data_IF_930629509581
#
_entry.id   IF_930629509581
#
_cell.length_a   1.000
_cell.length_b   1.000
_cell.length_c   1.000
_cell.angle_alpha   90.00
_cell.angle_beta   90.00
_cell.angle_gamma   90.00
#
_symmetry.space_group_name_H-M   'P 1'
#
loop_
_entity.id
_entity.type
_entity.pdbx_description
1 polymer ?
#
# COMPACT_ATOMS: atom_id res chain seq x y z
N UNK A 1 13.60 -5.63 -12.93
CA UNK A 1 13.30 -5.93 -11.71
C UNK A 1 11.73 -6.32 -11.40
N UNK A 2 11.48 -7.56 -11.44
CA UNK A 2 9.77 -7.54 -10.85
C UNK A 2 9.76 -7.70 -9.15
N UNK A 3 8.55 -6.73 -9.36
CA UNK A 3 7.69 -6.02 -7.93
C UNK A 3 7.31 -7.21 -7.26
N UNK A 4 7.57 -8.02 -6.24
CA UNK A 4 6.37 -9.15 -5.76
C UNK A 4 4.94 -8.62 -5.56
N UNK A 5 4.11 -9.42 -5.38
CA UNK A 5 2.79 -8.82 -5.35
C UNK A 5 1.83 -9.94 -4.76
N UNK A 6 1.07 -9.46 -3.71
CA UNK A 6 0.08 -10.47 -2.85
C UNK A 6 -1.16 -10.73 -3.67
N UNK A 7 -1.63 -11.91 -4.25
CA UNK A 7 -2.68 -12.69 -4.85
C UNK A 7 -3.07 -13.62 -3.78
N UNK A 8 -4.62 -13.52 -3.40
CA UNK A 8 -5.49 -14.23 -2.69
C UNK A 8 -4.38 -14.57 -1.66
N UNK A 9 -4.02 -13.89 -0.77
CA UNK A 9 -3.30 -14.10 0.37
C UNK A 9 -1.74 -14.86 0.44
N UNK A 10 -1.61 -14.92 -0.73
CA UNK A 10 0.34 -15.63 -0.99
C UNK A 10 0.54 -14.96 -1.36
N UNK A 11 2.06 -14.75 -1.23
CA UNK A 11 3.13 -13.32 -1.74
C UNK A 11 3.97 -13.95 -2.97
N UNK A 12 4.02 -13.50 -4.19
CA UNK A 12 4.61 -13.51 -5.24
C UNK A 12 5.54 -12.53 -5.64
N UNK A 13 7.12 -13.61 -5.90
CA UNK A 13 8.07 -12.58 -6.08
C UNK A 13 7.98 -11.95 -7.56
N UNK A 14 7.35 -12.67 -8.92
CA UNK A 14 7.48 -12.41 -9.82
C UNK A 14 6.51 -11.79 -10.56
N UNK A 15 5.63 -10.72 -9.45
CA UNK A 15 4.14 -10.42 -9.52
C UNK A 15 4.00 -9.16 -10.93
N UNK A 16 4.99 -9.08 -11.20
CA UNK A 16 5.03 -7.95 -12.52
C UNK A 16 5.26 -8.65 -13.71
N UNK A 17 5.82 -9.95 -14.23
CA UNK A 17 5.87 -10.93 -15.12
C UNK A 17 4.36 -10.74 -16.16
N UNK A 18 4.11 -10.80 -17.46
CA UNK A 18 3.29 -11.06 -18.14
C UNK A 18 3.20 -12.82 -17.83
N UNK A 19 2.17 -13.45 -17.61
CA UNK A 19 1.98 -14.68 -18.04
C UNK A 19 2.25 -14.76 -19.29
N UNK A 20 2.45 -16.12 -19.86
CA UNK A 20 2.76 -16.33 -21.31
C UNK A 20 1.22 -16.10 -22.12
N UNK A 21 -0.05 -15.90 -21.24
CA UNK A 21 -0.99 -15.25 -21.84
C UNK A 21 -0.71 -14.01 -21.81
N UNK A 22 -0.52 -13.14 -21.73
CA UNK A 22 -0.49 -11.92 -21.56
C UNK A 22 -1.79 -10.99 -20.66
N UNK A 23 -1.73 -11.81 -19.53
CA UNK A 23 -2.75 -11.33 -18.42
C UNK A 23 -1.96 -10.24 -17.28
N UNK A 24 -2.62 -9.14 -17.16
CA UNK A 24 -1.67 -8.25 -15.88
C UNK A 24 -2.63 -8.36 -15.16
N UNK A 25 -1.63 -9.13 -13.91
CA UNK A 25 -2.37 -8.82 -12.74
C UNK A 25 -2.34 -7.72 -12.24
N UNK A 26 -3.63 -7.12 -11.96
CA UNK A 26 -4.11 -6.27 -11.70
C UNK A 26 -3.88 -6.19 -9.66
N UNK A 27 -3.37 -5.49 -9.11
CA UNK A 27 -3.01 -5.11 -7.60
C UNK A 27 -4.30 -5.25 -6.77
N UNK A 28 -4.71 -5.71 -6.22
CA UNK A 28 -6.33 -6.11 -6.30
C UNK A 28 -6.86 -4.91 -4.86
N UNK A 29 -5.95 -4.86 -4.25
CA UNK A 29 -6.40 -3.84 -3.26
C UNK A 29 -6.09 -3.08 -2.69
N UNK A 30 -6.62 -1.64 -2.54
CA UNK A 30 -6.08 -0.53 -2.06
C UNK A 30 -6.94 -0.19 -0.67
N UNK A 31 -6.75 -0.09 0.27
CA UNK A 31 -7.39 0.71 1.76
C UNK A 31 -7.52 2.34 1.50
N UNK A 32 -8.76 2.34 1.16
CA UNK A 32 -9.36 3.82 0.98
C UNK A 32 -10.17 4.34 2.39
N UNK A 33 -10.41 3.90 3.25
CA UNK A 33 -10.99 4.47 4.52
C UNK A 33 -10.38 5.46 5.33
N UNK A 34 -11.59 5.98 5.72
CA UNK A 34 -10.98 7.63 6.43
C UNK A 34 -11.10 7.45 7.47
N UNK A 35 -10.60 8.03 8.85
CA UNK A 35 -10.61 8.37 9.91
C UNK A 35 -11.62 9.62 10.31
N UNK A 36 -12.63 9.58 11.01
CA UNK A 36 -13.63 10.07 11.33
C UNK A 36 -14.13 11.06 12.56
N UNK A 37 -13.63 12.04 12.97
CA UNK A 37 -13.94 12.30 14.24
C UNK A 37 -14.79 11.45 14.96
N UNK A 38 -16.42 11.67 14.58
CA UNK A 38 -17.77 11.25 15.02
C UNK A 38 -17.76 9.37 14.83
N UNK A 39 -16.78 8.93 14.26
CA UNK A 39 -16.82 7.38 13.49
C UNK A 39 -17.72 7.00 12.19
N UNK A 40 -18.53 8.34 11.95
CA UNK A 40 -19.21 7.99 10.67
C UNK A 40 -18.44 6.78 9.74
N UNK A 41 -17.24 6.98 9.26
CA UNK A 41 -16.71 5.77 8.07
C UNK A 41 -16.46 4.84 9.44
N UNK A 42 -16.93 3.97 10.23
CA UNK A 42 -16.43 2.90 11.06
C UNK A 42 -15.39 3.24 11.84
N UNK A 43 -14.35 4.31 11.66
CA UNK A 43 -13.28 4.85 12.74
C UNK A 43 -13.43 5.43 13.08
N UNK A 44 -13.38 5.83 14.43
CA UNK A 44 -13.17 7.08 15.05
C UNK A 44 -11.94 7.01 15.39
N UNK A 45 -11.86 9.17 15.57
CA UNK A 45 -10.54 9.33 15.79
C UNK A 45 -10.15 8.89 17.31
N UNK A 46 -9.53 8.63 17.90
CA UNK A 46 -9.13 7.45 19.17
C UNK A 46 -7.55 7.49 19.62
N UNK A 47 -6.93 8.20 20.51
CA UNK A 47 -5.98 7.95 21.10
C UNK A 47 -5.12 6.64 20.98
N UNK A 48 -4.20 6.30 20.59
CA UNK A 48 -3.53 4.99 20.62
C UNK A 48 -4.25 3.88 20.13
N UNK A 49 -4.80 4.44 18.52
CA UNK A 49 -5.62 3.46 17.70
C UNK A 49 -5.15 3.08 16.14
N UNK A 50 -4.12 3.97 15.97
CA UNK A 50 -3.68 4.44 14.69
C UNK A 50 -1.98 3.97 14.68
N UNK A 51 -1.55 2.82 13.75
CA UNK A 51 0.05 3.07 13.43
C UNK A 51 0.17 2.95 12.25
N UNK A 52 1.16 3.92 12.62
CA UNK A 52 1.65 4.32 10.91
C UNK A 52 2.95 3.40 10.49
N UNK A 53 2.83 2.51 9.56
CA UNK A 53 4.00 2.17 8.77
C UNK A 53 4.83 2.92 7.51
N UNK A 54 6.20 3.06 8.34
CA UNK A 54 6.41 4.06 7.06
C UNK A 54 7.82 3.18 6.94
N UNK A 55 8.81 3.37 5.41
CA UNK A 55 9.99 2.66 5.34
C UNK A 55 10.78 4.02 5.26
N UNK A 56 11.74 4.67 5.75
CA UNK A 56 12.59 6.04 5.96
C UNK A 56 14.00 5.88 4.77
N UNK A 57 13.49 4.75 3.45
CA UNK A 57 14.51 4.40 3.29
C UNK A 57 14.40 5.05 1.36
N UNK A 58 13.20 5.96 1.27
CA UNK A 58 13.13 6.78 -0.03
C UNK A 58 13.18 8.70 0.53
N UNK A 59 14.46 8.77 0.73
CA UNK A 59 15.45 10.22 0.37
C UNK A 59 15.91 10.47 -0.80
N UNK A 60 15.61 11.46 -1.55
CA UNK A 60 16.78 11.28 -2.63
C UNK A 60 17.35 12.48 -2.51
N UNK A 61 18.71 12.55 -2.31
CA UNK A 61 19.68 13.68 -2.17
C UNK A 61 19.02 14.69 -2.57
N UNK A 62 19.22 15.90 -2.46
CA UNK A 62 19.15 17.12 -3.04
C UNK A 62 18.03 18.05 -3.35
N UNK A 63 16.25 17.50 -2.68
CA UNK A 63 15.17 18.21 -2.20
C UNK A 63 15.05 18.82 -1.47
N UNK A 64 15.96 19.87 -0.85
CA UNK A 64 15.29 21.02 0.40
C UNK A 64 13.96 21.78 -0.29
N UNK A 65 12.86 21.88 -0.28
CA UNK A 65 12.38 22.53 -0.36
C UNK A 65 12.07 23.49 0.78
N UNK A 66 12.02 25.41 0.27
CA UNK A 66 11.94 25.93 1.62
C UNK A 66 10.83 26.29 2.45
#
# INVERSE_FOLDING_TARGET
MASGIMVAGQWIADGNQRTQNGEFHEIPTTFRSYITADGDSGFKAETGRYHLYVALAWLVPGRIVP
#
